data_IF_332202916444
#
_entry.id   IF_332202916444
#
_cell.length_a   1.000
_cell.length_b   1.000
_cell.length_c   1.000
_cell.angle_alpha   90.00
_cell.angle_beta   90.00
_cell.angle_gamma   90.00
#
_symmetry.space_group_name_H-M   'P 1'
#
loop_
_entity.id
_entity.type
_entity.pdbx_description
1 polymer ?
#
# COMPACT_ATOMS: atom_id res chain seq x y z
N UNK A 1 12.52 22.09 1.72
CA UNK A 1 12.06 21.43 1.83
C UNK A 1 11.35 20.18 2.21
N UNK A 2 11.48 19.58 3.03
CA UNK A 2 10.57 18.57 3.23
C UNK A 2 9.39 18.63 2.73
N UNK A 3 8.59 19.57 2.58
CA UNK A 3 7.27 19.31 2.08
C UNK A 3 7.40 18.48 0.52
N UNK A 4 8.75 18.48 -0.23
CA UNK A 4 8.23 18.31 -1.28
C UNK A 4 7.79 16.62 -1.20
N UNK A 5 8.24 16.03 -0.05
CA UNK A 5 8.03 14.99 -0.11
C UNK A 5 6.37 14.30 0.07
N UNK A 6 6.04 15.42 0.90
CA UNK A 6 4.52 15.31 0.84
C UNK A 6 3.51 15.25 -0.46
N UNK A 7 4.11 16.72 -1.01
CA UNK A 7 3.46 16.17 -2.32
C UNK A 7 3.41 15.26 -3.23
N UNK A 8 4.28 14.10 -2.77
CA UNK A 8 4.09 12.44 -3.43
C UNK A 8 3.38 11.87 -2.87
N UNK A 9 2.68 12.22 -1.56
CA UNK A 9 2.09 10.48 -0.98
C UNK A 9 0.23 11.27 -1.38
N UNK A 10 -0.59 9.94 -1.39
CA UNK A 10 -1.85 10.53 -1.86
C UNK A 10 -2.32 9.78 -1.10
N UNK A 11 -3.57 10.29 -0.02
CA UNK A 11 -4.08 9.74 0.95
C UNK A 11 -5.46 9.50 0.34
N UNK A 12 -6.02 8.44 0.20
CA UNK A 12 -7.20 7.49 -0.01
C UNK A 12 -8.00 7.46 1.33
N UNK A 13 -9.41 7.19 0.98
CA UNK A 13 -10.35 6.73 2.42
C UNK A 13 -10.03 5.64 3.01
N UNK A 14 -10.39 5.17 4.02
CA UNK A 14 -10.02 3.98 4.65
C UNK A 14 -8.63 3.93 5.33
N UNK A 15 -7.96 4.76 5.83
CA UNK A 15 -6.70 4.71 5.75
C UNK A 15 -5.51 4.29 5.26
N UNK A 16 -5.88 4.29 3.82
CA UNK A 16 -4.69 4.47 2.51
C UNK A 16 -3.53 5.36 2.38
N UNK A 17 -2.26 5.36 2.61
CA UNK A 17 -1.33 6.00 1.95
C UNK A 17 -0.67 5.53 0.95
N UNK A 18 -0.48 6.17 0.21
CA UNK A 18 0.18 5.74 -1.40
C UNK A 18 1.61 6.97 -1.70
N UNK A 19 2.33 6.34 -1.64
CA UNK A 19 3.66 7.49 -2.03
C UNK A 19 4.25 6.91 -3.25
N UNK A 20 4.47 7.35 -4.00
CA UNK A 20 5.72 7.32 -5.28
C UNK A 20 4.46 6.70 -6.31
N UNK A 21 3.39 7.02 -6.37
CA UNK A 21 2.24 6.75 -7.21
C UNK A 21 1.75 7.78 -8.03
N UNK A 22 2.14 9.27 -7.83
CA UNK A 22 2.36 10.25 -8.80
C UNK A 22 1.95 10.13 -10.56
N UNK A 23 3.27 9.45 -10.63
CA UNK A 23 3.51 9.40 -12.19
C UNK A 23 2.79 8.08 -12.73
N UNK A 24 2.31 7.23 -12.65
CA UNK A 24 1.44 6.74 -12.70
C UNK A 24 0.18 6.80 -13.39
N UNK A 25 -0.21 6.10 -14.99
CA UNK A 25 -0.84 6.04 -15.94
C UNK A 25 -2.02 6.32 -14.90
N UNK A 26 -2.93 7.12 -15.28
CA UNK A 26 -4.53 7.19 -14.80
C UNK A 26 -4.99 6.11 -14.62
N UNK A 27 -5.69 5.20 -15.83
CA UNK A 27 -5.85 4.07 -15.78
C UNK A 27 -5.39 2.94 -14.98
N UNK A 28 -4.07 3.01 -14.96
CA UNK A 28 -3.39 2.18 -13.70
C UNK A 28 -4.18 2.15 -12.49
N UNK A 29 -3.68 3.48 -12.13
CA UNK A 29 -3.83 4.00 -10.95
C UNK A 29 -5.26 3.50 -10.39
N UNK A 30 -6.31 3.73 -11.40
CA UNK A 30 -8.00 2.96 -11.19
C UNK A 30 -7.67 1.51 -10.73
N UNK A 31 -6.91 0.90 -11.08
CA UNK A 31 -7.09 -1.02 -11.03
C UNK A 31 -6.08 -0.45 -9.49
N UNK A 32 -4.80 0.62 -9.09
CA UNK A 32 -4.30 0.32 -8.03
C UNK A 32 -5.43 0.42 -6.94
N UNK A 33 -6.23 1.31 -7.52
CA UNK A 33 -7.15 1.95 -6.39
C UNK A 33 -7.71 0.20 -5.85
N UNK A 34 -8.02 -0.23 -6.98
CA UNK A 34 -9.21 -1.38 -6.71
C UNK A 34 -8.62 -2.25 -5.65
N UNK A 35 -7.35 -2.78 -6.22
CA UNK A 35 -7.11 -3.47 -5.09
C UNK A 35 -6.47 -3.13 -4.02
N UNK A 36 -5.79 -2.42 -3.80
CA UNK A 36 -5.49 -1.84 -2.22
C UNK A 36 -6.66 -1.98 -1.85
N UNK A 37 -7.75 -1.05 -2.15
CA UNK A 37 -9.42 -0.84 -1.67
C UNK A 37 -9.97 -2.94 -0.80
N UNK A 38 -9.62 -3.24 -1.97
CA UNK A 38 -10.25 -4.79 -1.55
C UNK A 38 -9.23 -5.56 -0.62
N UNK A 39 -7.76 -5.34 -0.95
CA UNK A 39 -7.04 -5.90 0.74
C UNK A 39 -7.11 -5.23 2.15
N UNK A 40 -7.17 -3.77 1.66
CA UNK A 40 -7.71 -2.79 2.55
C UNK A 40 -8.86 -3.01 3.82
N UNK A 41 -9.81 -3.73 2.75
CA UNK A 41 -11.37 -3.73 3.29
C UNK A 41 -11.04 -5.14 4.41
N UNK A 42 -10.15 -6.26 3.50
CA UNK A 42 -10.02 -7.62 4.22
C UNK A 42 -9.20 -7.43 5.39
N UNK A 43 -8.18 -6.67 5.45
CA UNK A 43 -7.72 -6.08 6.41
C UNK A 43 -8.56 -5.46 8.00
N UNK A 44 -9.31 -4.44 7.57
CA UNK A 44 -9.95 -3.75 8.55
C UNK A 44 -10.90 -4.64 9.25
N UNK A 45 -11.82 -5.87 8.21
CA UNK A 45 -12.54 -6.78 8.46
C UNK A 45 -12.00 -7.84 9.54
N UNK A 46 -10.60 -8.07 9.36
CA UNK A 46 -9.64 -9.44 9.52
C UNK A 46 -9.37 -8.79 11.44
N UNK A 47 -8.80 -7.27 11.08
CA UNK A 47 -7.95 -7.20 12.27
C UNK A 47 -9.18 -5.79 13.01
N UNK A 48 -9.58 -5.98 14.04
CA UNK A 48 -10.32 -4.52 14.38
C UNK A 48 -9.77 -3.48 14.96
N UNK A 49 -8.31 -3.61 15.34
CA UNK A 49 -7.62 -2.27 15.19
C UNK A 49 -6.50 -2.16 14.32
N UNK A 50 -7.41 -2.34 12.84
CA UNK A 50 -6.69 -2.08 11.67
C UNK A 50 -6.53 -0.30 11.83
N UNK A 51 -5.34 0.36 11.51
CA UNK A 51 -5.02 1.39 11.38
C UNK A 51 -4.94 2.37 10.30
N UNK A 52 -3.54 1.67 9.44
CA UNK A 52 -3.36 2.03 8.17
C UNK A 52 -3.05 1.23 7.17
N UNK A 53 -2.94 1.74 5.98
CA UNK A 53 -2.09 0.52 5.08
C UNK A 53 -1.38 1.76 4.19
N UNK A 54 -0.07 1.50 4.77
CA UNK A 54 1.05 2.41 3.40
C UNK A 54 1.80 1.55 2.12
N UNK A 55 2.07 2.28 1.24
CA UNK A 55 2.33 1.64 0.10
C UNK A 55 3.63 2.49 -0.45
N UNK A 56 4.60 2.28 -0.23
CA UNK A 56 5.86 3.46 -0.84
C UNK A 56 6.45 2.32 -2.55
N UNK A 57 6.26 3.38 -3.05
CA UNK A 57 7.23 2.89 -4.87
C UNK A 57 8.03 3.48 -4.67
N UNK A 58 9.10 2.65 -4.96
CA UNK A 58 10.37 3.37 -5.79
C UNK A 58 10.96 2.84 -6.42
N UNK A 59 10.79 3.42 -7.39
CA UNK A 59 11.69 2.59 -8.71
C UNK A 59 10.70 1.71 -8.77
N UNK A 60 11.36 0.11 -9.00
CA UNK A 60 10.97 -1.38 -9.04
C UNK A 60 10.66 -1.76 -7.70
N UNK A 61 10.94 -1.09 -6.91
CA UNK A 61 11.05 -1.77 -5.44
C UNK A 61 9.24 -1.30 -4.83
N UNK A 62 8.62 -1.82 -4.49
CA UNK A 62 7.34 -1.76 -3.33
C UNK A 62 7.65 -2.42 -2.11
N UNK A 63 7.14 -1.10 -1.45
CA UNK A 63 7.43 -1.22 0.28
C UNK A 63 6.04 -1.11 0.83
N UNK A 64 5.29 -1.89 1.73
CA UNK A 64 3.81 -1.84 2.15
C UNK A 64 4.10 -2.20 3.79
N UNK A 65 3.54 -1.45 4.52
CA UNK A 65 3.11 -1.46 5.83
C UNK A 65 1.74 -1.75 6.34
N UNK A 66 1.71 -2.84 7.00
CA UNK A 66 0.24 -3.01 7.96
C UNK A 66 0.57 -2.44 9.13
N UNK A 67 -0.34 -1.31 9.46
CA UNK A 67 -0.45 -0.89 10.65
C UNK A 67 -1.64 -1.09 11.45
N UNK A 68 -1.02 -1.46 12.54
CA UNK A 68 -2.38 -2.43 13.77
C UNK A 68 -2.01 -1.00 15.17
N UNK A 69 -2.88 -1.14 15.86
CA UNK A 69 -2.58 -0.34 16.95
C UNK A 69 -1.38 -0.61 17.78
N UNK A 70 -1.09 -1.73 17.71
CA UNK A 70 0.29 -1.76 18.31
C UNK A 70 0.85 -2.89 17.78
N UNK A 71 0.63 -3.47 16.36
CA UNK A 71 1.39 -4.18 15.76
C UNK A 71 2.05 -3.26 14.22
N UNK A 72 2.71 -3.71 13.65
CA UNK A 72 2.97 -3.52 12.44
C UNK A 72 3.99 -4.93 11.62
N UNK A 73 3.24 -4.59 9.92
CA UNK A 73 3.37 -5.77 9.34
C UNK A 73 4.58 -5.04 8.15
N UNK A 74 5.53 -5.50 7.32
CA UNK A 74 5.99 -5.11 6.63
C UNK A 74 6.17 -6.16 5.67
N UNK A 75 6.19 -5.14 4.09
CA UNK A 75 6.66 -6.26 2.98
C UNK A 75 7.04 -5.72 2.23
N UNK A 76 8.14 -6.23 1.33
CA UNK A 76 8.88 -5.63 0.24
C UNK A 76 8.99 -6.34 -1.25
N UNK A 77 9.01 -5.89 -2.08
CA UNK A 77 9.11 -6.50 -3.72
C UNK A 77 9.70 -5.92 -4.61
N UNK A 78 10.48 -6.48 -5.34
CA UNK A 78 11.35 -5.87 -6.28
C UNK A 78 11.00 -6.25 -7.83
N UNK A 79 9.67 -6.29 -8.40
CA UNK A 79 9.64 -6.83 -9.72
C UNK A 79 9.48 -5.83 -10.39
N UNK A 80 9.33 -5.92 -11.40
CA UNK A 80 9.26 -4.66 -12.61
C UNK A 80 8.15 -4.38 -12.65
N UNK A 81 7.03 -5.32 -12.74
CA UNK A 81 5.46 -5.09 -13.13
C UNK A 81 4.71 -4.95 -11.81
N UNK A 82 4.56 -3.16 -12.17
CA UNK A 82 3.54 -2.76 -10.47
C UNK A 82 2.70 -3.48 -9.87
N UNK A 83 1.22 -4.48 -11.08
CA UNK A 83 0.77 -5.08 -10.01
C UNK A 83 1.29 -6.36 -9.51
N UNK A 84 1.91 -7.13 -10.25
CA UNK A 84 2.28 -8.04 -9.92
C UNK A 84 3.28 -7.65 -8.46
N UNK A 85 4.13 -6.94 -8.22
CA UNK A 85 4.21 -6.01 -7.14
C UNK A 85 4.19 -6.20 -6.16
N UNK A 86 2.56 -5.39 -6.68
CA UNK A 86 1.78 -4.83 -5.57
C UNK A 86 0.70 -6.08 -4.77
N UNK A 87 0.24 -7.33 -5.70
CA UNK A 87 -0.10 -7.98 -5.09
C UNK A 87 0.88 -8.93 -4.60
N UNK A 88 1.85 -9.17 -4.56
CA UNK A 88 2.96 -9.63 -4.25
C UNK A 88 3.02 -9.17 -2.35
N UNK A 89 3.28 -7.78 -2.27
CA UNK A 89 3.27 -7.25 -0.99
C UNK A 89 2.15 -7.70 -0.24
N UNK A 90 1.26 -7.21 -1.06
CA UNK A 90 -0.27 -7.32 0.32
C UNK A 90 -0.53 -8.55 0.19
N UNK A 91 -0.24 -9.48 -0.64
CA UNK A 91 -0.35 -11.12 0.22
C UNK A 91 0.70 -11.57 1.00
N UNK A 92 1.81 -11.02 1.16
CA UNK A 92 2.88 -11.24 1.99
C UNK A 92 2.23 -10.13 3.12
N UNK A 93 1.82 -9.15 3.09
CA UNK A 93 0.88 -8.71 4.57
C UNK A 93 -0.26 -9.27 5.03
N UNK A 94 -0.73 -9.97 4.29
CA UNK A 94 -1.87 -10.68 4.48
C UNK A 94 -1.48 -12.14 5.69
N UNK A 95 -0.47 -13.20 4.65
CA UNK A 95 0.59 -13.96 5.55
C UNK A 95 0.91 -13.75 6.49
N UNK A 96 1.49 -12.57 6.95
CA UNK A 96 2.24 -12.42 7.85
C UNK A 96 1.30 -11.75 9.50
N UNK A 97 0.09 -11.16 9.04
CA UNK A 97 -0.65 -11.05 9.97
C UNK A 97 -2.18 -11.83 10.20
N UNK A 98 -1.72 -12.90 8.98
CA UNK A 98 -2.92 -14.02 10.18
C UNK A 98 -2.37 -14.65 10.87
#
# INVERSE_FOLDING_TARGET
MAKENDVDTIILGGGIELTGFKDIEPGMFIVVKKIVGSYTRAFSDKHKDFDKLTLNKNGKEMNAELKLKEKSFKANSKVDNLFIALDAVLKELENKSN
#
